data_IF_914524312471
#
_entry.id   IF_914524312471
#
_cell.length_a   1.000
_cell.length_b   1.000
_cell.length_c   1.000
_cell.angle_alpha   90.00
_cell.angle_beta   90.00
_cell.angle_gamma   90.00
#
_symmetry.space_group_name_H-M   'P 1'
#
loop_
_entity.id
_entity.type
_entity.pdbx_description
1 polymer ?
#
# COMPACT_ATOMS: atom_id res chain seq x y z
N UNK A 1 -5.48 -11.95 -14.40
CA UNK A 1 -6.49 -11.90 -13.44
C UNK A 1 -7.43 -12.94 -13.20
N UNK A 2 -8.18 -13.21 -12.27
CA UNK A 2 -9.48 -13.84 -12.22
C UNK A 2 -11.09 -13.62 -12.88
N UNK A 3 -11.10 -13.47 -13.79
CA UNK A 3 -13.02 -13.38 -14.23
C UNK A 3 -13.88 -14.29 -13.30
N UNK A 4 -14.75 -13.54 -12.31
CA UNK A 4 -15.97 -14.27 -12.20
C UNK A 4 -17.36 -13.78 -12.19
N UNK A 5 -18.06 -14.23 -13.22
CA UNK A 5 -19.31 -13.56 -13.58
C UNK A 5 -20.26 -13.72 -12.25
N UNK A 6 -20.64 -12.71 -12.03
CA UNK A 6 -22.01 -12.95 -10.75
C UNK A 6 -23.02 -12.97 -11.67
N UNK A 7 -24.08 -13.72 -11.51
CA UNK A 7 -25.34 -12.95 -12.59
C UNK A 7 -26.50 -12.72 -11.19
N UNK A 8 -26.64 -11.62 -11.17
CA UNK A 8 -28.02 -11.15 -10.37
C UNK A 8 -29.67 -11.14 -11.07
N UNK A 9 -30.32 -12.33 -10.28
CA UNK A 9 -31.54 -12.17 -10.65
C UNK A 9 -31.88 -12.09 -9.51
N UNK A 10 -32.88 -11.07 -9.68
CA UNK A 10 -34.22 -11.04 -9.20
C UNK A 10 -35.47 -10.83 -10.25
N UNK A 11 -35.29 -10.27 -10.54
CA UNK A 11 -36.07 -10.16 -12.00
C UNK A 11 -35.74 -9.72 -13.67
N UNK A 12 -34.99 -11.26 -14.70
CA UNK A 12 -34.51 -11.25 -15.88
C UNK A 12 -36.09 -10.91 -16.20
N UNK A 13 -36.06 -9.91 -17.04
CA UNK A 13 -36.80 -9.52 -18.27
C UNK A 13 -35.72 -9.32 -19.09
N UNK A 14 -36.40 -10.66 -19.97
CA UNK A 14 -35.89 -11.09 -21.54
C UNK A 14 -36.26 -9.99 -22.97
N UNK A 15 -36.59 -9.13 -22.79
CA UNK A 15 -37.01 -8.02 -23.28
C UNK A 15 -35.54 -6.72 -23.53
N UNK A 16 -34.63 -7.19 -22.25
CA UNK A 16 -33.65 -5.95 -22.01
C UNK A 16 -32.74 -6.67 -21.93
N UNK A 17 -31.45 -6.38 -22.58
CA UNK A 17 -30.07 -6.48 -23.12
C UNK A 17 -29.45 -7.00 -21.65
N UNK A 18 -28.94 -7.96 -21.69
CA UNK A 18 -28.66 -8.63 -20.07
C UNK A 18 -27.38 -7.95 -19.86
N UNK A 19 -27.51 -7.36 -18.55
CA UNK A 19 -26.27 -6.54 -17.61
C UNK A 19 -25.35 -7.63 -16.61
N UNK A 20 -24.25 -7.62 -16.71
CA UNK A 20 -23.53 -8.15 -16.21
C UNK A 20 -22.33 -7.55 -15.43
N UNK A 21 -22.44 -7.31 -13.89
CA UNK A 21 -21.21 -7.38 -13.25
C UNK A 21 -20.03 -7.92 -13.10
N UNK A 22 -19.29 -7.64 -14.30
CA UNK A 22 -17.67 -8.34 -14.04
C UNK A 22 -17.06 -8.19 -13.00
N UNK A 23 -16.53 -9.14 -12.09
CA UNK A 23 -15.80 -9.29 -10.68
C UNK A 23 -14.42 -9.52 -11.39
N UNK A 24 -13.26 -8.84 -11.25
CA UNK A 24 -11.95 -8.97 -11.82
C UNK A 24 -10.60 -8.48 -10.68
N UNK A 25 -9.84 -9.13 -10.24
CA UNK A 25 -9.31 -9.30 -9.54
C UNK A 25 -7.69 -9.76 -10.12
N UNK A 26 -6.60 -8.93 -9.06
CA UNK A 26 -5.27 -8.66 -9.77
C UNK A 26 -4.73 -9.52 -9.00
N UNK A 27 -4.27 -11.18 -9.87
CA UNK A 27 -3.47 -12.35 -9.30
C UNK A 27 -2.33 -11.87 -8.83
N UNK A 28 -1.89 -11.97 -7.73
CA UNK A 28 -0.18 -11.49 -7.11
C UNK A 28 -0.11 -9.69 -7.15
N UNK A 29 -0.76 -9.10 -7.70
CA UNK A 29 -0.48 -7.40 -7.70
C UNK A 29 0.52 -7.46 -6.78
N UNK A 30 0.85 -7.61 -5.47
CA UNK A 30 2.17 -7.02 -4.87
C UNK A 30 3.19 -7.88 -5.70
N UNK A 31 3.17 -8.72 -6.11
CA UNK A 31 3.93 -9.77 -6.37
C UNK A 31 4.84 -9.07 -7.78
N UNK A 32 4.12 -8.54 -8.38
CA UNK A 32 4.40 -7.66 -9.81
C UNK A 32 4.91 -6.65 -9.14
N UNK A 33 4.36 -5.37 -7.97
CA UNK A 33 5.09 -4.81 -8.07
C UNK A 33 6.40 -5.13 -6.96
N UNK A 34 6.59 -5.54 -6.48
CA UNK A 34 8.01 -6.47 -5.94
C UNK A 34 9.12 -6.43 -7.07
N UNK A 35 8.76 -7.11 -7.92
CA UNK A 35 9.56 -7.83 -9.16
C UNK A 35 9.86 -6.61 -9.86
N UNK A 36 9.44 -4.90 -9.43
CA UNK A 36 10.36 -3.83 -10.19
C UNK A 36 11.52 -3.53 -9.84
N UNK A 37 11.84 -2.59 -10.20
CA UNK A 37 12.77 -1.59 -9.70
C UNK A 37 12.28 -0.95 -8.25
N UNK A 38 12.94 -1.60 -7.31
CA UNK A 38 12.39 -1.45 -5.87
C UNK A 38 13.77 0.01 -5.58
N UNK A 39 13.76 1.01 -4.05
CA UNK A 39 14.74 1.65 -3.49
C UNK A 39 15.51 0.68 -2.67
N UNK A 40 17.06 0.99 -2.93
CA UNK A 40 17.99 0.04 -2.58
C UNK A 40 18.38 1.06 -1.00
N UNK A 41 18.51 2.24 -1.27
CA UNK A 41 19.09 3.23 -0.57
C UNK A 41 19.72 4.31 -1.17
N UNK A 42 20.98 5.25 -0.90
CA UNK A 42 21.69 6.25 -1.32
C UNK A 42 21.08 7.73 -1.34
N UNK A 43 20.20 7.77 -0.44
CA UNK A 43 18.81 8.83 -0.56
C UNK A 43 19.66 10.29 -0.15
N UNK A 44 19.43 10.76 -1.08
CA UNK A 44 20.04 12.39 -1.18
C UNK A 44 18.73 12.86 -1.88
N UNK A 45 18.91 14.45 -1.24
CA UNK A 45 17.85 15.98 -1.60
C UNK A 45 18.45 16.32 -2.52
N UNK A 46 17.22 16.61 -3.47
CA UNK A 46 17.48 16.95 -4.76
C UNK A 46 16.99 18.89 -5.20
N UNK A 47 16.90 19.43 -5.53
CA UNK A 47 16.04 20.69 -6.03
C UNK A 47 15.55 20.39 -6.90
N UNK A 48 15.39 20.07 -8.36
CA UNK A 48 14.68 20.39 -9.21
C UNK A 48 14.90 18.94 -10.03
N UNK A 49 13.87 18.03 -10.55
CA UNK A 49 14.21 17.46 -11.44
C UNK A 49 12.42 17.33 -12.53
N UNK A 50 12.84 16.86 -13.79
CA UNK A 50 11.69 16.41 -14.57
C UNK A 50 11.24 15.24 -14.68
N UNK A 51 10.00 14.74 -13.65
CA UNK A 51 10.22 13.45 -14.01
C UNK A 51 9.66 12.50 -15.27
N UNK A 52 9.48 13.04 -16.43
CA UNK A 52 8.70 12.35 -17.52
C UNK A 52 9.84 11.99 -18.57
N UNK A 53 11.03 12.63 -17.89
CA UNK A 53 12.51 12.49 -18.88
C UNK A 53 12.61 10.88 -17.92
N UNK A 54 12.68 10.82 -17.04
CA UNK A 54 13.37 9.66 -15.79
C UNK A 54 12.71 8.51 -16.58
N UNK A 55 13.27 7.62 -16.98
CA UNK A 55 13.42 6.41 -17.17
C UNK A 55 12.84 5.32 -16.51
N UNK A 56 11.50 4.32 -16.52
CA UNK A 56 11.29 3.30 -15.51
C UNK A 56 12.20 2.57 -14.72
N UNK A 57 13.76 1.95 -15.65
CA UNK A 57 14.62 1.60 -15.56
C UNK A 57 15.50 1.66 -15.32
N UNK A 58 15.75 3.34 -14.85
CA UNK A 58 17.24 4.01 -14.45
C UNK A 58 17.69 3.43 -13.30
N UNK A 59 18.84 3.28 -13.00
CA UNK A 59 19.41 2.97 -11.76
C UNK A 59 19.45 3.93 -10.47
N UNK A 60 18.36 5.67 -11.16
CA UNK A 60 17.88 6.39 -10.04
C UNK A 60 16.35 6.22 -9.73
N UNK A 61 15.99 6.50 -8.58
CA UNK A 61 14.52 6.45 -8.54
C UNK A 61 13.87 8.40 -7.62
N UNK A 62 12.87 8.15 -8.32
CA UNK A 62 12.66 9.55 -7.11
C UNK A 62 11.32 9.61 -6.46
N UNK A 63 10.87 10.16 -4.98
CA UNK A 63 9.98 10.45 -4.39
C UNK A 63 9.74 11.66 -4.08
N UNK A 64 8.63 12.32 -4.90
CA UNK A 64 8.48 13.84 -4.90
C UNK A 64 6.80 14.32 -3.48
N UNK A 65 7.38 15.28 -3.03
CA UNK A 65 6.09 16.29 -2.48
C UNK A 65 5.79 17.27 -3.40
N UNK A 66 4.85 16.97 -3.68
CA UNK A 66 3.76 17.56 -5.07
C UNK A 66 2.33 18.31 -5.31
N UNK A 67 2.20 19.66 -5.23
CA UNK A 67 1.05 19.96 -5.76
C UNK A 67 0.15 19.79 -7.07
N UNK A 68 -0.69 19.17 -7.28
CA UNK A 68 -1.74 18.93 -8.61
C UNK A 68 -2.77 19.75 -8.50
N UNK A 69 -2.75 19.75 -9.80
CA UNK A 69 -4.25 20.40 -9.94
C UNK A 69 -5.09 19.17 -10.67
N UNK A 70 -6.17 19.05 -10.25
CA UNK A 70 -7.62 18.20 -10.86
C UNK A 70 -8.22 18.70 -11.82
N UNK A 71 -8.24 18.53 -13.20
CA UNK A 71 -8.97 19.43 -13.86
C UNK A 71 -10.09 19.05 -14.30
N UNK A 72 -10.86 19.79 -14.27
CA UNK A 72 -12.72 19.67 -14.17
C UNK A 72 -13.23 18.74 -15.07
N UNK A 73 -12.47 18.63 -16.60
CA UNK A 73 -12.43 18.43 -17.82
C UNK A 73 -12.60 16.92 -17.57
N UNK A 74 -11.83 15.87 -16.32
CA UNK A 74 -11.21 14.63 -16.31
C UNK A 74 -12.35 14.03 -15.43
N UNK A 75 -13.00 15.09 -15.04
CA UNK A 75 -14.14 14.38 -13.67
C UNK A 75 -15.09 13.17 -14.42
N UNK A 76 -15.76 13.62 -15.41
CA UNK A 76 -16.52 12.10 -15.87
C UNK A 76 -15.90 11.23 -16.64
N UNK A 77 -14.66 11.44 -17.23
CA UNK A 77 -13.81 10.19 -17.03
C UNK A 77 -12.99 9.34 -15.96
N UNK A 78 -12.94 10.13 -14.88
CA UNK A 78 -12.36 9.76 -14.21
C UNK A 78 -13.55 9.30 -12.66
N UNK A 79 -14.30 9.48 -12.92
CA UNK A 79 -15.83 9.13 -11.65
C UNK A 79 -15.60 8.17 -10.77
N UNK A 80 -15.04 6.77 -11.75
CA UNK A 80 -15.18 5.54 -11.74
C UNK A 80 -13.86 5.17 -10.87
N UNK A 81 -12.79 5.95 -11.13
CA UNK A 81 -11.84 5.25 -10.62
C UNK A 81 -10.47 6.58 -9.81
N UNK A 82 -10.60 7.37 -9.43
CA UNK A 82 -10.17 8.73 -9.40
C UNK A 82 -8.83 8.43 -8.67
N UNK A 83 -7.85 9.19 -9.61
CA UNK A 83 -6.20 9.45 -9.28
C UNK A 83 -5.86 9.92 -7.88
N UNK A 84 -4.65 9.45 -7.32
CA UNK A 84 -4.23 10.03 -5.94
C UNK A 84 -4.58 10.30 -4.67
N UNK A 85 -5.71 8.76 -4.34
CA UNK A 85 -5.92 9.24 -3.13
C UNK A 85 -5.94 9.56 -1.72
N UNK A 86 -6.34 10.41 -1.04
CA UNK A 86 -6.22 10.43 0.18
C UNK A 86 -6.83 10.31 1.55
N UNK A 87 -6.01 10.92 2.70
CA UNK A 87 -6.98 10.19 3.83
C UNK A 87 -7.88 11.33 4.44
N UNK A 88 -8.80 11.43 4.48
CA UNK A 88 -10.04 12.32 4.52
C UNK A 88 -10.96 11.86 5.76
N UNK A 89 -11.03 12.68 6.76
CA UNK A 89 -12.02 12.43 7.98
C UNK A 89 -13.60 12.28 7.50
N UNK A 90 -13.98 11.53 7.60
CA UNK A 90 -15.47 10.89 7.56
C UNK A 90 -16.21 9.86 8.31
N UNK A 91 -16.87 11.27 8.93
CA UNK A 91 -17.75 11.09 9.91
C UNK A 91 -17.06 10.78 11.65
N UNK A 92 -16.06 11.45 11.65
CA UNK A 92 -15.03 11.18 12.85
C UNK A 92 -13.51 10.37 12.32
N UNK A 93 -13.88 9.26 11.47
CA UNK A 93 -13.18 8.11 11.44
C UNK A 93 -11.89 8.54 9.48
N UNK A 94 -10.47 8.66 9.88
CA UNK A 94 -9.87 8.80 8.71
C UNK A 94 -10.25 7.15 7.87
N UNK A 95 -10.31 7.89 6.44
CA UNK A 95 -10.58 6.88 5.36
C UNK A 95 -9.64 7.30 4.19
N UNK A 96 -8.78 6.32 3.58
CA UNK A 96 -8.62 6.59 2.13
C UNK A 96 -9.59 6.76 1.22
N UNK A 97 -9.62 7.93 0.58
CA UNK A 97 -10.48 7.89 -0.17
C UNK A 97 -10.33 8.51 -1.69
N UNK A 98 -10.13 8.01 -2.63
CA UNK A 98 -10.33 8.41 -3.97
C UNK A 98 -11.34 9.46 -4.22
N UNK A 99 -11.20 10.51 -4.82
CA UNK A 99 -11.79 12.03 -4.97
C UNK A 99 -11.30 12.51 -6.59
N UNK A 100 -11.89 14.05 -6.66
CA UNK A 100 -11.48 14.86 -8.02
C UNK A 100 -10.60 16.16 -7.97
N UNK A 101 -10.69 16.08 -6.63
CA UNK A 101 -10.01 17.67 -5.58
C UNK A 101 -8.58 17.31 -6.38
N UNK A 102 -7.74 18.63 -6.19
CA UNK A 102 -6.98 19.22 -6.22
C UNK A 102 -6.10 18.53 -4.81
N UNK A 103 -4.74 18.10 -5.55
CA UNK A 103 -3.93 17.76 -4.09
C UNK A 103 -2.86 18.68 -3.68
N UNK A 104 -2.44 18.79 -2.51
CA UNK A 104 -1.63 19.78 -2.03
C UNK A 104 -0.56 18.70 -1.13
N UNK A 105 0.84 19.13 -1.14
CA UNK A 105 1.63 18.43 -0.48
C UNK A 105 1.82 16.92 -0.49
N UNK A 106 1.25 16.42 -1.43
CA UNK A 106 1.28 14.86 -1.97
C UNK A 106 2.38 14.60 -2.09
N UNK A 107 2.83 13.49 -1.33
CA UNK A 107 4.23 12.46 -1.37
C UNK A 107 3.74 10.91 -3.01
N UNK A 108 4.48 11.16 -3.36
CA UNK A 108 4.46 10.32 -4.94
C UNK A 108 5.57 9.58 -5.37
N UNK A 109 5.68 8.48 -5.57
CA UNK A 109 6.35 7.82 -6.01
C UNK A 109 6.37 8.10 -8.05
N UNK A 110 7.95 8.73 -8.80
CA UNK A 110 7.86 9.28 -9.72
C UNK A 110 7.36 8.53 -11.12
N UNK A 111 7.22 7.39 -10.93
CA UNK A 111 6.79 6.42 -12.36
C UNK A 111 5.00 7.37 -12.52
N UNK A 112 4.57 6.86 -10.33
CA UNK A 112 3.00 7.39 -10.47
C UNK A 112 2.76 8.55 -10.51
N UNK A 113 3.52 9.24 -10.25
CA UNK A 113 3.33 11.28 -10.87
C UNK A 113 3.60 11.00 -12.75
N UNK A 114 4.09 10.35 -13.10
CA UNK A 114 4.18 10.14 -14.79
C UNK A 114 3.52 9.73 -14.78
N UNK A 115 2.56 8.91 -14.94
CA UNK A 115 1.13 8.11 -15.23
C UNK A 115 0.29 9.20 -14.96
N UNK A 116 -0.08 9.83 -13.82
CA UNK A 116 -0.91 10.76 -13.38
C UNK A 116 -1.08 11.90 -14.58
N UNK A 117 0.17 12.26 -14.60
CA UNK A 117 0.61 13.41 -15.83
C UNK A 117 -0.25 12.91 -16.98
N UNK A 118 0.09 11.58 -17.70
CA UNK A 118 0.00 11.13 -18.63
C UNK A 118 -1.72 11.31 -18.75
N UNK A 119 -2.42 11.08 -17.68
CA UNK A 119 -3.65 11.41 -17.40
C UNK A 119 -4.19 12.55 -17.51
N UNK A 120 -3.38 12.84 -17.54
CA UNK A 120 -3.79 14.87 -17.81
C UNK A 120 -4.02 15.78 -16.50
N UNK A 121 -3.62 14.87 -15.17
CA UNK A 121 -3.23 15.69 -14.35
C UNK A 121 -2.32 17.01 -14.56
N UNK A 122 -2.54 17.81 -13.90
CA UNK A 122 -1.28 18.94 -13.82
C UNK A 122 -0.86 19.07 -12.83
N UNK A 123 0.83 18.89 -13.06
CA UNK A 123 1.72 19.23 -11.64
C UNK A 123 1.72 20.77 -11.85
N UNK A 124 1.36 21.48 -10.72
CA UNK A 124 1.58 22.65 -10.14
C UNK A 124 2.61 23.42 -9.84
N UNK A 125 3.01 22.77 -8.48
CA UNK A 125 4.26 22.94 -8.00
C UNK A 125 5.16 21.16 -7.26
N UNK A 126 6.54 21.37 -7.52
CA UNK A 126 7.43 20.39 -6.78
C UNK A 126 7.92 21.18 -5.36
N UNK A 127 7.38 20.82 -4.27
CA UNK A 127 8.25 21.40 -2.94
C UNK A 127 9.12 20.64 -2.27
N UNK A 128 9.52 19.25 -2.75
CA UNK A 128 10.84 18.28 -2.34
C UNK A 128 10.76 17.16 -2.99
N UNK A 129 12.36 16.92 -3.68
CA UNK A 129 11.79 15.54 -4.15
C UNK A 129 13.62 14.83 -3.55
N UNK A 130 13.30 13.90 -3.30
CA UNK A 130 14.46 12.63 -2.42
C UNK A 130 14.77 11.70 -3.74
N UNK A 131 15.83 11.51 -4.19
CA UNK A 131 16.76 10.69 -5.02
C UNK A 131 17.06 9.87 -4.28
N UNK A 132 17.24 8.55 -5.19
CA UNK A 132 17.35 7.24 -4.53
C UNK A 132 17.98 6.03 -5.67
N UNK A 133 18.86 5.41 -5.06
CA UNK A 133 19.04 3.89 -6.01
C UNK A 133 18.01 2.94 -6.12
N UNK A 134 17.85 1.77 -7.25
CA UNK A 134 16.99 1.37 -7.20
C UNK A 134 17.50 0.47 -8.21
N UNK A 135 16.70 -0.86 -8.04
CA UNK A 135 17.45 -1.91 -8.83
C UNK A 135 16.62 -3.28 -8.29
N UNK A 136 15.96 -4.06 -9.48
CA UNK A 136 14.85 -5.28 -9.18
C UNK A 136 15.26 -6.27 -8.11
N UNK A 137 15.84 -5.68 -7.01
CA UNK A 137 16.26 -6.84 -6.54
C UNK A 137 15.27 -7.97 -5.64
N UNK A 138 14.53 -7.61 -5.66
CA UNK A 138 13.33 -8.76 -4.58
C UNK A 138 12.38 -9.61 -5.84
N UNK A 139 12.86 -9.39 -7.61
CA UNK A 139 12.63 -10.02 -8.75
C UNK A 139 12.77 -11.33 -8.88
N UNK A 140 14.27 -12.14 -7.91
CA UNK A 140 14.45 -13.06 -7.94
C UNK A 140 13.63 -14.30 -6.98
N UNK A 141 13.62 -13.46 -5.95
CA UNK A 141 12.87 -14.03 -5.10
C UNK A 141 11.23 -14.25 -5.13
N UNK A 142 10.55 -13.15 -5.75
CA UNK A 142 9.51 -13.60 -6.23
C UNK A 142 9.18 -14.25 -7.43
N UNK A 143 10.13 -14.42 -8.12
CA UNK A 143 10.19 -15.62 -9.58
C UNK A 143 10.22 -16.85 -8.99
N UNK A 144 10.90 -17.23 -8.08
CA UNK A 144 10.95 -18.26 -6.93
C UNK A 144 9.95 -18.99 -6.63
N UNK A 145 9.38 -17.57 -5.28
CA UNK A 145 8.09 -18.50 -5.18
C UNK A 145 6.78 -18.70 -5.77
N UNK A 146 6.90 -17.79 -7.25
CA UNK A 146 6.05 -18.05 -8.18
C UNK A 146 6.04 -19.36 -8.95
N UNK A 147 7.33 -19.91 -9.22
CA UNK A 147 7.36 -21.05 -9.66
C UNK A 147 7.18 -22.11 -8.51
N UNK A 148 7.31 -21.96 -7.70
CA UNK A 148 7.27 -23.17 -6.66
C UNK A 148 6.01 -23.26 -6.37
N UNK A 149 5.20 -22.05 -5.82
CA UNK A 149 3.73 -22.21 -5.95
C UNK A 149 2.66 -22.97 -7.37
N UNK A 150 3.53 -22.39 -8.24
CA UNK A 150 3.32 -22.98 -9.79
C UNK A 150 3.17 -24.86 -9.56
N UNK A 151 4.48 -25.35 -9.41
CA UNK A 151 4.97 -27.00 -9.16
C UNK A 151 3.91 -27.48 -7.75
N UNK A 152 3.90 -26.74 -6.68
CA UNK A 152 3.18 -26.84 -5.46
C UNK A 152 1.66 -27.91 -6.38
N UNK A 153 1.42 -29.63 -5.34
CA UNK A 153 0.99 -29.91 -5.95
C UNK A 153 -0.99 -29.87 -4.82
N UNK A 154 -0.56 -30.12 -3.72
CA UNK A 154 -1.31 -29.95 -2.34
C UNK A 154 -1.56 -28.41 -1.81
N UNK A 155 -2.58 -28.07 -1.57
CA UNK A 155 -2.90 -26.63 -0.90
C UNK A 155 -2.10 -26.15 -0.17
N UNK A 156 -1.58 -26.82 1.03
CA UNK A 156 -0.61 -26.32 1.80
C UNK A 156 0.76 -25.39 1.10
N UNK A 157 1.38 -25.74 0.52
CA UNK A 157 2.42 -25.23 -0.12
C UNK A 157 2.45 -24.28 -1.23
N UNK A 158 1.04 -24.47 -1.97
CA UNK A 158 0.50 -23.23 -2.62
C UNK A 158 -0.03 -21.76 -1.93
N UNK A 159 -0.55 -21.85 -0.33
CA UNK A 159 -0.63 -21.15 -0.13
C UNK A 159 0.87 -20.74 0.75
N UNK A 160 1.78 -21.31 1.68
CA UNK A 160 2.89 -21.04 2.37
C UNK A 160 3.74 -20.10 0.82
N UNK A 161 3.98 -20.53 -0.41
CA UNK A 161 4.31 -19.94 -1.16
C UNK A 161 3.36 -18.57 -1.30
N UNK A 162 2.63 -18.27 -1.23
CA UNK A 162 1.40 -16.83 -1.60
C UNK A 162 2.34 -16.49 -0.56
N UNK A 163 1.90 -16.86 1.04
CA UNK A 163 2.28 -16.21 2.35
C UNK A 163 3.31 -15.35 2.17
N UNK A 164 4.21 -15.96 1.58
CA UNK A 164 5.98 -15.64 1.88
C UNK A 164 6.07 -14.55 1.13
N UNK A 165 5.11 -14.37 -0.45
CA UNK A 165 5.52 -12.96 -1.14
C UNK A 165 4.89 -12.26 -0.44
N UNK A 166 3.45 -12.04 0.27
CA UNK A 166 2.50 -11.01 0.97
C UNK A 166 3.41 -10.75 2.05
N UNK A 167 3.83 -11.48 2.92
CA UNK A 167 4.58 -11.02 4.26
C UNK A 167 5.42 -10.12 4.09
N UNK A 168 6.26 -9.85 2.88
CA UNK A 168 7.38 -9.25 2.50
C UNK A 168 6.76 -7.74 2.60
N UNK A 169 5.94 -7.68 2.11
CA UNK A 169 5.16 -6.25 1.72
C UNK A 169 4.21 -5.77 3.59
N UNK A 170 4.16 -6.85 3.81
CA UNK A 170 3.16 -6.45 5.33
C UNK A 170 4.33 -5.94 6.72
N UNK A 171 5.76 -6.86 5.98
CA UNK A 171 6.95 -6.45 7.32
C UNK A 171 7.62 -5.04 6.63
N UNK A 172 7.26 -4.96 5.18
CA UNK A 172 7.70 -3.25 5.07
C UNK A 172 6.80 -2.26 5.54
N UNK A 173 5.95 -2.29 5.65
CA UNK A 173 4.41 -1.68 6.17
C UNK A 173 4.33 -1.18 7.84
N UNK A 174 5.38 -2.23 8.63
CA UNK A 174 4.73 -2.48 9.68
C UNK A 174 5.22 -1.48 10.30
N UNK A 175 4.59 -0.87 11.38
CA UNK A 175 4.57 0.35 12.56
C UNK A 175 4.64 0.07 13.74
N UNK A 176 6.43 -0.15 14.03
CA UNK A 176 6.73 -0.03 14.85
C UNK A 176 6.48 0.54 16.38
N UNK A 177 5.71 2.08 15.80
CA UNK A 177 5.05 2.20 17.18
C UNK A 177 3.66 2.35 18.04
N UNK A 178 3.26 1.17 16.64
CA UNK A 178 1.71 0.48 17.34
C UNK A 178 2.36 -1.08 18.44
N UNK A 179 3.36 -0.98 18.47
CA UNK A 179 4.43 -2.25 19.38
C UNK A 179 4.23 -2.19 20.81
N UNK A 180 3.17 -2.93 21.46
CA UNK A 180 3.07 -3.03 22.74
C UNK A 180 4.17 -4.19 23.53
N UNK A 181 4.53 -4.19 24.54
CA UNK A 181 4.99 -5.33 25.36
C UNK A 181 3.73 -5.70 26.69
N UNK A 182 3.46 -7.07 26.33
CA UNK A 182 2.20 -8.16 27.41
C UNK A 182 3.36 -8.27 28.49
N UNK A 183 3.07 -8.19 29.24
CA UNK A 183 3.33 -8.54 30.61
C UNK A 183 2.34 -9.44 31.32
N UNK A 184 2.33 -11.02 31.05
CA UNK A 184 1.44 -11.81 32.02
C UNK A 184 1.35 -11.96 33.89
N UNK A 185 0.83 -11.43 34.55
CA UNK A 185 1.14 -11.61 36.02
C UNK A 185 -0.12 -12.14 36.87
N UNK A 186 0.54 -13.14 37.85
CA UNK A 186 -0.40 -13.35 38.49
C UNK A 186 -0.65 -13.38 40.34
N UNK A 187 0.02 -12.09 40.09
CA UNK A 187 0.27 -11.70 42.15
C UNK A 187 0.02 -9.80 41.83
N UNK A 188 -0.74 -9.62 43.12
CA UNK A 188 -1.49 -8.20 42.80
C UNK A 188 0.35 -6.95 43.30
N UNK A 189 1.37 -7.56 43.78
CA UNK A 189 2.42 -6.74 43.83
C UNK A 189 3.26 -6.62 42.30
N UNK A 190 3.27 -7.33 41.90
CA UNK A 190 4.06 -7.19 40.30
C UNK A 190 2.92 -6.68 39.15
N UNK A 191 2.10 -6.93 39.42
CA UNK A 191 0.88 -6.06 38.74
C UNK A 191 0.90 -4.56 39.14
N UNK A 192 1.14 -4.39 40.51
CA UNK A 192 1.17 -2.89 41.20
C UNK A 192 2.50 -2.40 40.12
N UNK A 193 3.42 -2.82 40.60
CA UNK A 193 4.68 -2.53 40.17
C UNK A 193 5.10 -2.07 38.60
N UNK A 194 4.01 -2.75 37.71
CA UNK A 194 3.78 -2.92 36.23
C UNK A 194 2.86 -1.49 36.05
N UNK A 195 2.35 -1.29 36.61
CA UNK A 195 0.96 -0.15 36.94
C UNK A 195 2.26 0.90 36.70
N UNK A 196 2.42 1.32 38.08
CA UNK A 196 3.49 2.35 38.43
C UNK A 196 4.55 2.93 37.60
N UNK A 197 4.53 2.24 36.33
CA UNK A 197 5.72 2.32 35.38
C UNK A 197 5.04 3.28 34.42
N UNK A 198 6.15 4.40 34.30
CA UNK A 198 5.48 5.75 32.87
C UNK A 198 5.55 5.24 31.80
N UNK A 199 5.49 3.75 31.30
CA UNK A 199 5.20 3.01 30.11
C UNK A 199 4.15 2.16 30.38
N UNK A 200 3.24 2.49 31.37
CA UNK A 200 1.70 1.30 31.59
C UNK A 200 1.36 2.18 30.40
N UNK A 201 0.36 1.23 30.35
CA UNK A 201 -0.98 1.85 28.70
C UNK A 201 -2.22 1.21 29.53
N UNK A 202 -2.38 0.00 29.69
CA UNK A 202 -3.54 -0.78 30.39
C UNK A 202 -3.38 -1.84 30.84
N UNK A 203 -4.54 -2.68 31.01
CA UNK A 203 -4.20 -4.04 31.66
C UNK A 203 -5.88 -4.91 31.26
N UNK A 204 -5.18 -5.82 31.08
CA UNK A 204 -6.87 -7.35 30.91
C UNK A 204 -7.15 -8.11 32.28
N UNK A 205 -7.93 -8.03 32.78
CA UNK A 205 -7.66 -9.48 33.41
C UNK A 205 -8.12 -10.29 33.27
N UNK A 206 -7.93 -11.96 33.09
CA UNK A 206 -8.62 -12.64 32.45
C UNK A 206 -9.32 -13.65 33.86
N UNK A 207 -8.40 -13.47 34.95
CA UNK A 207 -9.08 -14.72 35.96
C UNK A 207 -8.62 -13.79 37.20
N UNK A 208 -9.16 -14.30 38.74
CA UNK A 208 -8.73 -13.58 39.39
C UNK A 208 -7.55 -13.41 40.29
N UNK A 209 -6.52 -14.59 39.34
CA UNK A 209 -5.02 -14.40 39.12
C UNK A 209 -4.01 -14.30 38.19
N UNK A 210 -4.59 -13.66 36.69
CA UNK A 210 -3.86 -13.55 36.01
C UNK A 210 -4.23 -12.12 35.36
N UNK A 211 -3.19 -11.72 34.95
CA UNK A 211 -3.73 -10.32 34.09
C UNK A 211 -2.62 -10.16 33.29
N UNK A 212 -3.06 -9.26 32.27
CA UNK A 212 -2.36 -8.98 30.90
C UNK A 212 -2.34 -7.38 31.31
N UNK A 213 -0.80 -6.90 31.36
CA UNK A 213 -0.45 -5.74 31.57
C UNK A 213 0.00 -5.25 29.95
N UNK A 214 -0.35 -4.20 29.46
CA UNK A 214 0.39 -3.69 28.86
C UNK A 214 1.07 -2.34 28.57
N UNK A 215 2.56 -2.40 28.07
CA UNK A 215 2.67 -1.77 28.17
C UNK A 215 3.81 -1.08 27.34
N UNK A 216 3.64 0.25 27.19
CA UNK A 216 4.46 0.90 25.53
C UNK A 216 5.90 0.78 25.97
N UNK A 217 5.95 0.33 24.60
CA UNK A 217 8.13 0.61 23.76
C UNK A 217 8.42 1.67 24.40
N UNK A 218 9.75 1.96 25.60
CA UNK A 218 9.96 3.01 25.72
C UNK A 218 11.63 3.19 24.79
N UNK A 219 11.71 2.40 24.13
CA UNK A 219 12.78 2.77 23.08
C UNK A 219 11.94 2.17 21.38
N UNK A 220 12.35 2.89 20.75
CA UNK A 220 11.74 2.53 19.81
C UNK A 220 12.90 2.15 18.26
N UNK A 221 13.22 1.60 17.45
CA UNK A 221 14.20 1.50 16.66
C UNK A 221 13.27 0.83 15.05
N UNK A 222 13.97 2.33 14.19
CA UNK A 222 13.25 2.41 13.17
C UNK A 222 14.19 1.39 12.08
N UNK A 223 14.09 0.09 11.69
CA UNK A 223 14.47 -0.95 11.09
C UNK A 223 13.70 -1.31 9.57
N UNK A 224 12.48 -0.70 9.72
CA UNK A 224 11.75 -1.22 9.25
C UNK A 224 11.48 -0.63 7.52
N UNK A 225 12.07 -1.20 6.37
CA UNK A 225 12.02 -0.41 4.79
C UNK A 225 10.90 0.30 4.39
N UNK A 226 10.52 1.26 5.10
CA UNK A 226 9.21 1.65 5.00
C UNK A 226 8.88 2.41 3.73
N UNK A 227 9.79 2.72 3.17
CA UNK A 227 9.69 3.69 1.67
C UNK A 227 10.16 2.49 0.55
N UNK A 228 10.50 1.18 1.23
CA UNK A 228 10.23 0.18 -0.39
C UNK A 228 8.74 -0.21 -0.21
N UNK A 229 7.78 -0.21 1.30
CA UNK A 229 6.54 -0.43 1.10
C UNK A 229 5.36 0.80 0.16
N UNK A 230 6.04 2.09 0.63
CA UNK A 230 5.67 3.18 -0.02
C UNK A 230 5.94 2.92 -1.53
N UNK A 231 6.93 2.47 -2.06
CA UNK A 231 7.19 2.40 -3.85
C UNK A 231 6.08 0.80 -3.91
N UNK A 232 6.01 -0.02 -3.38
CA UNK A 232 5.12 -1.16 -3.89
C UNK A 232 4.01 -0.47 -4.04
N UNK A 233 3.43 0.34 -2.73
CA UNK A 233 2.34 0.64 -2.89
C UNK A 233 1.56 1.39 -4.12
N UNK A 234 2.62 2.68 -4.44
CA UNK A 234 2.30 3.33 -5.60
C UNK A 234 2.83 2.69 -6.76
N UNK A 235 3.31 1.96 -7.13
CA UNK A 235 3.34 0.63 -8.49
C UNK A 235 2.30 0.08 -8.49
N UNK A 236 1.95 -0.47 -7.33
CA UNK A 236 1.18 -1.25 -7.61
C UNK A 236 -0.82 -0.79 -8.04
N UNK A 237 -0.29 0.48 -7.57
CA UNK A 237 -1.34 1.44 -8.17
C UNK A 237 -1.64 1.94 -9.74
N UNK A 238 -0.05 1.71 -10.29
CA UNK A 238 0.21 2.32 -11.38
C UNK A 238 -0.52 0.73 -12.78
N UNK A 239 -0.49 -0.06 -11.97
CA UNK A 239 -0.38 -1.41 -12.80
C UNK A 239 -2.16 -1.32 -12.91
N UNK A 240 -3.10 -1.29 -11.82
CA UNK A 240 -4.07 -1.00 -11.74
C UNK A 240 -4.63 0.13 -12.36
N UNK A 241 -4.74 1.55 -12.42
CA UNK A 241 -4.81 2.76 -13.19
C UNK A 241 -4.61 2.24 -14.76
N UNK A 242 -3.34 1.62 -15.35
CA UNK A 242 -3.29 1.33 -16.65
C UNK A 242 -3.94 0.13 -16.95
N UNK A 243 -4.51 -0.66 -16.28
CA UNK A 243 -5.65 -1.51 -16.48
C UNK A 243 -7.00 -1.23 -16.74
N UNK A 244 -7.36 0.17 -15.37
CA UNK A 244 -8.76 0.70 -16.17
C UNK A 244 -8.67 1.47 -16.70
N UNK A 245 -7.57 2.30 -17.20
CA UNK A 245 -7.90 3.63 -17.94
C UNK A 245 -7.41 3.18 -19.69
N UNK A 246 -6.50 1.76 -19.55
CA UNK A 246 -6.06 1.59 -21.04
C UNK A 246 -6.70 0.41 -21.42
N UNK A 247 -7.47 -0.42 -20.81
CA UNK A 247 -7.86 -1.73 -21.10
C UNK A 247 -9.42 -1.42 -21.03
N UNK A 248 -9.93 -1.11 -19.88
CA UNK A 248 -11.76 -1.21 -19.72
C UNK A 248 -12.02 -0.14 -20.04
N UNK A 249 -11.43 1.16 -20.04
CA UNK A 249 -12.56 2.51 -20.73
C UNK A 249 -11.59 2.63 -22.32
#
# INVERSE_FOLDING_TARGET
MRKQTIHIYPRHDKSKPNSYIPYLDANNLYGWAMSQSLPTGGFKWKDTIDVTEVSDNSRKGYILEVDLEYPSELHDLHNDYPLAPETMVLGGVGKLVPNLQDKTKYVIHYRSLKQYLSLGMKLTKIHRVIEFDQRPWMKSYIDLNTNLRKKATNDFDKDNFKLMNNCVFGKTMENIRKHIDVQLVKTKERGMKLVKKPNFSSFKVFSSNLVAVHMKRTKLKFDKPVYVGQAILDLSKTLMYDFHYNTIK
#
